data_IF_825322325849
#
_entry.id   IF_825322325849
#
_cell.length_a   1.000
_cell.length_b   1.000
_cell.length_c   1.000
_cell.angle_alpha   90.00
_cell.angle_beta   90.00
_cell.angle_gamma   90.00
#
_symmetry.space_group_name_H-M   'P 1'
#
loop_
_entity.id
_entity.type
_entity.pdbx_description
1 polymer ?
#
# COMPACT_ATOMS: atom_id res chain seq x y z
N UNK A 1 12.11 7.14 6.30
CA UNK A 1 11.11 8.11 6.81
C UNK A 1 9.93 8.67 6.22
N UNK A 2 9.05 8.38 7.58
CA UNK A 2 7.54 8.85 6.74
C UNK A 2 7.41 10.55 6.44
N UNK A 3 6.86 10.74 4.87
CA UNK A 3 7.26 12.25 4.30
C UNK A 3 6.20 13.09 5.07
N UNK A 4 4.64 12.45 5.51
CA UNK A 4 4.06 13.66 6.57
C UNK A 4 4.06 12.99 8.07
N UNK A 5 3.96 11.43 8.73
CA UNK A 5 4.59 11.41 9.72
C UNK A 5 5.95 11.84 10.68
N UNK A 6 6.51 12.04 9.95
CA UNK A 6 7.87 12.54 10.79
C UNK A 6 7.98 13.85 11.47
N UNK A 7 7.03 14.41 10.88
CA UNK A 7 7.24 16.35 11.71
C UNK A 7 8.20 16.84 11.21
N UNK A 8 8.98 16.51 9.97
CA UNK A 8 10.28 17.07 9.31
C UNK A 8 9.33 17.82 8.16
N UNK A 9 10.04 18.84 7.84
CA UNK A 9 9.60 19.53 6.42
C UNK A 9 10.95 19.23 5.11
N UNK A 10 10.44 18.63 4.28
CA UNK A 10 11.16 18.16 3.00
C UNK A 10 11.42 19.06 2.11
N UNK A 11 12.34 19.26 1.31
CA UNK A 11 12.65 19.98 0.24
C UNK A 11 12.23 19.40 -0.84
N UNK A 12 11.42 20.35 -1.87
CA UNK A 12 11.05 19.33 -3.08
C UNK A 12 11.66 18.25 -4.00
N UNK A 13 13.35 18.15 -3.72
CA UNK A 13 14.18 17.28 -4.17
C UNK A 13 14.14 16.03 -3.40
N UNK A 14 13.99 16.53 -2.32
CA UNK A 14 13.93 15.21 -1.32
C UNK A 14 12.65 14.83 -1.38
N UNK A 15 11.35 15.22 -1.37
CA UNK A 15 9.33 14.99 -1.98
C UNK A 15 9.60 14.00 -2.49
N UNK A 16 10.73 14.66 -4.10
CA UNK A 16 10.25 13.58 -4.90
C UNK A 16 10.62 12.34 -4.87
N UNK A 17 11.86 11.75 -3.69
CA UNK A 17 11.74 10.34 -3.39
C UNK A 17 10.36 9.72 -3.50
N UNK A 18 9.26 10.47 -2.91
CA UNK A 18 8.12 9.45 -2.22
C UNK A 18 7.86 8.62 -3.59
N UNK A 19 8.07 8.98 -4.50
CA UNK A 19 7.65 8.52 -5.96
C UNK A 19 8.66 7.57 -6.54
N UNK A 20 9.43 7.36 -5.67
CA UNK A 20 10.30 5.61 -6.16
C UNK A 20 9.95 4.83 -5.68
N UNK A 21 9.55 3.84 -7.07
CA UNK A 21 9.13 2.79 -6.76
C UNK A 21 9.81 1.56 -6.87
N UNK A 22 11.21 1.49 -7.22
CA UNK A 22 11.97 0.06 -7.29
C UNK A 22 13.02 0.34 -6.07
N UNK A 23 13.02 -0.64 -5.29
CA UNK A 23 14.28 -0.84 -4.25
C UNK A 23 15.58 -0.19 -4.63
N UNK A 24 15.58 -0.25 -6.08
CA UNK A 24 17.33 -0.15 -6.18
C UNK A 24 17.35 1.56 -6.10
N UNK A 25 16.36 1.88 -7.27
CA UNK A 25 16.34 3.26 -7.21
C UNK A 25 16.18 4.04 -5.64
N UNK A 26 15.68 3.72 -4.60
CA UNK A 26 15.30 3.62 -3.15
C UNK A 26 16.88 3.94 -2.62
N UNK A 27 17.37 2.91 -2.59
CA UNK A 27 19.01 2.48 -2.30
C UNK A 27 19.95 3.63 -2.82
N UNK A 28 19.61 3.93 -4.26
CA UNK A 28 20.46 5.04 -5.09
C UNK A 28 20.47 6.37 -4.26
N UNK A 29 19.69 6.74 -3.45
CA UNK A 29 19.58 8.09 -3.27
C UNK A 29 20.43 8.16 -2.04
N UNK A 30 20.49 6.75 -1.15
CA UNK A 30 21.55 6.91 -0.51
C UNK A 30 23.15 6.66 -0.45
N UNK A 31 23.75 7.98 0.33
CA UNK A 31 25.15 8.38 -0.11
C UNK A 31 26.15 7.04 -0.34
N UNK A 32 27.00 6.67 -0.82
CA UNK A 32 27.50 5.05 -1.05
C UNK A 32 28.45 5.48 0.23
N UNK A 33 29.46 3.82 0.53
CA UNK A 33 30.16 4.05 1.34
C UNK A 33 29.82 3.78 2.54
N UNK A 34 28.37 3.93 2.92
CA UNK A 34 27.72 3.88 4.71
C UNK A 34 26.78 2.69 4.30
N UNK A 35 27.04 1.64 5.61
CA UNK A 35 26.23 -0.24 5.51
C UNK A 35 25.02 0.49 6.08
N UNK A 36 23.97 -0.41 5.88
CA UNK A 36 22.44 -0.24 5.54
C UNK A 36 21.80 -0.71 6.96
N UNK A 37 22.56 -1.03 7.70
CA UNK A 37 22.29 -1.50 9.53
C UNK A 37 22.85 -0.59 10.31
N UNK A 38 23.47 0.61 9.81
CA UNK A 38 24.21 1.41 10.26
C UNK A 38 22.90 2.87 10.70
N UNK A 39 23.07 3.49 11.80
CA UNK A 39 21.74 4.38 11.91
C UNK A 39 21.80 5.73 11.04
N UNK A 40 21.36 6.37 10.40
CA UNK A 40 20.81 7.25 9.66
C UNK A 40 20.47 8.74 10.25
N UNK A 41 20.76 9.75 10.61
CA UNK A 41 19.95 10.73 10.68
C UNK A 41 18.88 11.14 10.24
N UNK A 42 17.81 11.44 11.11
CA UNK A 42 16.14 11.14 10.38
C UNK A 42 16.00 11.79 9.22
N UNK A 43 16.73 13.53 8.99
CA UNK A 43 17.08 14.04 7.76
C UNK A 43 18.26 13.61 6.66
N UNK A 44 18.75 11.99 6.58
CA UNK A 44 19.44 11.89 5.76
C UNK A 44 18.89 10.19 5.04
N UNK A 45 17.59 9.87 5.74
CA UNK A 45 17.20 8.74 5.62
C UNK A 45 16.03 8.89 4.27
N UNK A 46 15.64 7.93 3.45
CA UNK A 46 15.30 7.98 2.42
C UNK A 46 13.75 8.38 2.52
N UNK A 47 13.18 9.63 2.48
CA UNK A 47 11.60 10.04 2.66
C UNK A 47 11.01 8.83 1.46
N UNK A 48 9.66 8.66 2.44
CA UNK A 48 8.62 7.65 1.69
C UNK A 48 7.62 7.19 2.57
N UNK A 49 6.92 6.35 2.42
CA UNK A 49 5.65 6.18 2.97
C UNK A 49 5.68 4.65 3.65
N UNK A 50 4.63 3.85 4.71
CA UNK A 50 4.54 3.13 4.85
C UNK A 50 5.05 1.78 3.81
N UNK A 51 4.57 1.88 2.76
CA UNK A 51 5.16 0.96 1.62
C UNK A 51 6.29 0.71 1.57
N UNK A 52 7.15 1.89 1.26
CA UNK A 52 8.66 1.94 1.33
C UNK A 52 9.53 1.21 2.56
N UNK A 53 8.84 1.44 4.05
CA UNK A 53 9.72 0.74 4.87
C UNK A 53 9.07 -1.20 4.61
N UNK A 54 8.26 -1.03 4.38
CA UNK A 54 7.71 -2.52 4.05
C UNK A 54 8.50 -3.30 2.54
N UNK A 55 8.50 -2.29 1.36
CA UNK A 55 9.32 -3.00 0.26
C UNK A 55 10.63 -3.00 0.37
N UNK A 56 11.72 -2.26 1.38
CA UNK A 56 12.89 -2.66 1.86
C UNK A 56 12.74 -3.73 2.30
N UNK A 57 12.35 -4.05 3.54
CA UNK A 57 12.07 -5.01 4.51
C UNK A 57 12.08 -6.39 3.55
N UNK A 58 10.67 -6.60 3.24
CA UNK A 58 10.42 -7.35 2.47
C UNK A 58 11.46 -7.71 1.11
N UNK A 59 12.19 -6.85 0.67
CA UNK A 59 12.83 -7.16 -0.56
C UNK A 59 14.17 -7.58 0.28
N UNK A 60 14.77 -7.25 1.43
CA UNK A 60 16.17 -7.84 2.32
C UNK A 60 15.65 -8.96 2.90
N UNK A 61 14.53 -9.25 3.18
CA UNK A 61 14.02 -10.93 3.62
C UNK A 61 14.17 -11.58 2.92
N UNK A 62 13.60 -11.64 1.40
CA UNK A 62 13.33 -11.93 0.41
C UNK A 62 15.08 -12.57 0.03
N UNK A 63 15.90 -11.25 -0.73
CA UNK A 63 17.13 -11.53 -0.41
C UNK A 63 17.92 -12.27 0.25
N UNK A 64 17.78 -12.46 1.73
CA UNK A 64 18.27 -13.13 2.80
C UNK A 64 17.73 -15.17 2.43
N UNK A 65 16.76 -15.44 1.64
CA UNK A 65 16.07 -16.41 1.41
C UNK A 65 14.67 -16.14 2.35
N UNK A 66 14.34 -15.40 3.37
CA UNK A 66 13.12 -15.62 4.08
C UNK A 66 11.97 -14.92 2.70
N UNK A 67 11.00 -16.06 2.85
CA UNK A 67 9.39 -15.95 2.81
C UNK A 67 8.56 -14.78 3.66
N UNK A 68 8.51 -13.49 2.50
CA UNK A 68 7.69 -12.30 3.13
C UNK A 68 6.88 -11.33 1.88
N UNK A 69 6.34 -11.00 2.12
CA UNK A 69 5.39 -10.00 1.20
C UNK A 69 4.94 -8.64 2.08
N UNK A 70 4.18 -8.09 1.10
CA UNK A 70 3.65 -7.13 1.86
C UNK A 70 2.03 -7.40 2.07
N UNK A 71 1.66 -5.99 3.43
CA UNK A 71 0.18 -6.45 3.61
C UNK A 71 -0.67 -4.71 3.42
N UNK A 72 -1.83 -5.30 2.55
CA UNK A 72 -2.20 -3.79 2.53
C UNK A 72 -3.48 -3.85 3.41
N UNK A 73 -3.57 -2.74 3.92
CA UNK A 73 -5.11 -2.71 4.51
C UNK A 73 -5.25 -1.37 5.62
N UNK A 74 -5.67 -1.73 6.76
CA UNK A 74 -5.88 -0.35 7.55
C UNK A 74 -5.36 -0.77 8.53
N UNK A 75 -5.10 0.35 9.56
CA UNK A 75 -4.59 -0.08 10.66
C UNK A 75 -5.10 1.06 12.18
N UNK A 76 -5.78 0.25 13.21
CA UNK A 76 -6.75 0.43 14.15
C UNK A 76 -5.62 1.02 15.11
N UNK A 77 -4.90 1.34 15.08
CA UNK A 77 -3.37 1.75 16.22
C UNK A 77 -3.26 3.32 15.78
N UNK A 78 -2.90 3.99 15.17
CA UNK A 78 -2.86 5.47 14.98
C UNK A 78 -3.63 6.56 15.44
N UNK A 79 -5.76 5.93 15.36
CA UNK A 79 -6.13 7.10 15.78
C UNK A 79 -7.20 6.69 16.20
N UNK A 80 -7.68 6.70 17.38
CA UNK A 80 -8.79 5.92 18.38
C UNK A 80 -9.86 6.65 17.18
N UNK A 81 -10.72 5.78 16.73
CA UNK A 81 -11.78 5.52 16.30
C UNK A 81 -11.55 6.45 14.16
N UNK A 82 -10.93 6.04 14.27
CA UNK A 82 -10.27 5.85 12.83
C UNK A 82 -9.27 4.86 12.08
N UNK A 83 -9.40 4.39 11.06
CA UNK A 83 -8.88 3.23 9.80
C UNK A 83 -8.18 4.18 9.37
N UNK A 84 -6.43 4.46 9.47
CA UNK A 84 -5.61 4.68 8.57
C UNK A 84 -5.09 3.34 7.48
N UNK A 85 -4.84 4.12 5.79
CA UNK A 85 -4.60 3.26 5.30
C UNK A 85 -3.32 2.83 6.01
N UNK A 86 -2.45 1.50 5.34
CA UNK A 86 -1.22 1.13 6.19
C UNK A 86 -0.73 0.28 5.19
N UNK A 87 0.58 -0.18 5.06
CA UNK A 87 1.16 -1.28 4.38
C UNK A 87 2.88 -1.99 5.43
N UNK A 88 2.46 -3.24 5.94
CA UNK A 88 3.00 -3.84 6.40
C UNK A 88 3.64 -4.98 6.35
N UNK A 89 4.98 -5.09 6.75
CA UNK A 89 5.75 -6.54 6.09
C UNK A 89 4.79 -7.77 6.68
N UNK A 90 4.81 -9.09 5.99
CA UNK A 90 4.59 -10.40 6.71
C UNK A 90 5.47 -10.90 6.19
N UNK A 91 6.45 -12.03 6.93
CA UNK A 91 7.10 -12.79 6.68
C UNK A 91 7.13 -14.15 7.60
N UNK A 92 7.92 -15.19 7.27
CA UNK A 92 7.77 -17.16 8.00
C UNK A 92 8.84 -16.85 8.19
N UNK A 93 8.80 -16.88 9.84
CA UNK A 93 9.97 -17.31 10.47
C UNK A 93 10.49 -18.58 10.77
N UNK A 94 10.15 -19.43 9.85
CA UNK A 94 10.39 -20.91 9.68
C UNK A 94 9.11 -22.08 10.44
N UNK A 95 8.45 -21.54 11.03
CA UNK A 95 6.84 -22.00 11.85
C UNK A 95 5.56 -21.53 11.43
N UNK A 96 5.63 -19.85 12.06
CA UNK A 96 3.89 -19.40 10.95
C UNK A 96 4.56 -18.13 10.39
N UNK A 97 3.78 -17.53 9.86
CA UNK A 97 3.65 -16.14 9.68
C UNK A 97 3.59 -14.98 11.09
N UNK A 98 4.65 -14.32 10.04
CA UNK A 98 4.95 -12.74 11.81
C UNK A 98 4.31 -11.66 10.42
N UNK A 99 3.35 -10.64 11.23
CA UNK A 99 3.26 -9.22 10.55
C UNK A 99 4.03 -8.65 11.31
N UNK A 100 4.74 -7.83 11.06
CA UNK A 100 5.36 -6.18 11.30
C UNK A 100 5.65 -5.03 10.81
N UNK A 101 5.59 -4.14 11.53
CA UNK A 101 4.99 -3.37 11.13
C UNK A 101 6.80 -2.13 10.97
N UNK A 102 7.44 -2.66 10.39
CA UNK A 102 8.58 -1.87 10.06
C UNK A 102 8.92 -0.41 10.20
N UNK A 103 8.27 0.32 9.61
CA UNK A 103 7.66 2.07 9.82
C UNK A 103 7.89 2.47 11.55
N UNK A 104 7.17 1.55 12.43
CA UNK A 104 7.18 2.21 13.45
C UNK A 104 8.59 1.23 14.79
N UNK A 105 8.46 2.79 15.23
CA UNK A 105 9.71 2.34 16.72
C UNK A 105 8.78 1.48 17.55
N UNK A 106 9.32 0.53 17.63
CA UNK A 106 8.71 -0.17 19.06
C UNK A 106 8.76 0.14 20.54
N UNK A 107 9.60 0.87 20.58
CA UNK A 107 9.86 2.54 21.61
C UNK A 107 8.88 3.44 21.77
N UNK A 108 7.89 3.41 20.85
CA UNK A 108 7.19 4.30 20.44
C UNK A 108 5.75 4.06 21.96
N UNK A 109 5.42 3.21 22.10
CA UNK A 109 4.42 3.06 22.78
C UNK A 109 3.02 2.83 21.92
N UNK A 110 3.08 2.41 21.15
CA UNK A 110 1.58 2.08 20.48
C UNK A 110 1.16 1.05 20.78
N UNK A 111 -0.97 0.87 20.94
CA UNK A 111 -1.05 0.01 21.56
C UNK A 111 -1.30 -1.29 21.02
N UNK A 112 0.08 -1.62 20.16
CA UNK A 112 -0.40 -3.28 19.34
C UNK A 112 1.43 -3.39 19.20
N UNK A 113 1.58 -4.72 19.15
CA UNK A 113 2.92 -4.76 19.23
C UNK A 113 3.57 -4.40 17.87
N UNK A 114 4.52 -3.97 17.41
CA UNK A 114 4.84 -3.67 16.11
C UNK A 114 5.56 -4.90 15.40
N UNK A 115 6.18 -5.88 16.19
CA UNK A 115 6.86 -6.81 16.07
C UNK A 115 6.43 -8.27 15.77
N UNK A 116 4.97 -8.48 15.91
CA UNK A 116 3.50 -9.00 15.96
C UNK A 116 2.09 -8.73 15.85
N UNK A 117 2.16 -7.77 14.88
CA UNK A 117 0.59 -7.01 14.61
C UNK A 117 0.05 -7.91 13.85
N UNK A 118 -1.39 -7.68 14.97
CA UNK A 118 -2.27 -8.49 14.33
C UNK A 118 -3.12 -8.32 13.13
N UNK A 119 -3.48 -9.77 12.31
CA UNK A 119 -3.84 -9.17 11.13
C UNK A 119 -5.58 -8.98 11.43
N UNK A 120 -6.34 -8.00 11.60
CA UNK A 120 -7.63 -8.42 12.23
C UNK A 120 -7.80 -7.25 12.97
N UNK A 121 -9.15 -6.71 13.38
CA UNK A 121 -9.17 -5.66 14.35
C UNK A 121 -8.57 -5.48 15.59
N UNK A 122 -8.12 -4.44 15.62
CA UNK A 122 -7.14 -3.78 16.93
C UNK A 122 -5.77 -3.69 16.62
N UNK A 123 -5.26 -4.40 14.99
CA UNK A 123 -4.15 -4.46 14.22
C UNK A 123 -4.02 -3.69 13.33
N UNK A 124 -3.64 -4.60 11.89
CA UNK A 124 -4.12 -4.04 10.74
C UNK A 124 -5.19 -5.12 10.13
N UNK A 125 -6.28 -4.00 9.92
CA UNK A 125 -7.14 -5.20 8.73
C UNK A 125 -7.26 -5.06 7.82
N UNK A 126 -6.72 -5.81 6.73
CA UNK A 126 -6.77 -5.67 5.54
C UNK A 126 -7.25 -5.20 4.81
N UNK A 127 -7.51 -5.05 3.50
CA UNK A 127 -8.70 -4.05 2.33
C UNK A 127 -9.59 -5.54 2.47
N UNK A 128 -8.88 -6.34 2.06
CA UNK A 128 -9.76 -7.34 1.47
C UNK A 128 -10.92 -7.76 2.70
N UNK A 129 -10.35 -7.68 3.84
CA UNK A 129 -11.43 -7.95 5.32
C UNK A 129 -11.93 -6.73 5.64
N UNK A 130 -11.29 -5.66 5.37
CA UNK A 130 -12.72 -4.40 5.32
C UNK A 130 -13.39 -4.10 4.59
N UNK A 131 -13.11 -4.88 3.05
CA UNK A 131 -13.92 -4.73 2.15
C UNK A 131 -15.42 -5.73 2.19
N UNK A 132 -15.03 -6.97 2.95
CA UNK A 132 -16.27 -8.08 3.12
C UNK A 132 -16.96 -7.46 4.37
N UNK A 133 -16.08 -6.65 5.46
CA UNK A 133 -16.97 -6.25 6.42
C UNK A 133 -17.72 -5.31 6.60
N UNK A 134 -17.56 -4.13 5.46
CA UNK A 134 -18.21 -3.45 5.01
C UNK A 134 -19.56 -3.51 4.24
N UNK A 135 -19.28 -4.84 3.24
CA UNK A 135 -20.10 -5.38 2.54
C UNK A 135 -21.24 -5.97 3.30
N UNK A 136 -20.96 -6.26 4.34
CA UNK A 136 -21.74 -7.18 5.73
C UNK A 136 -22.52 -5.98 5.94
N UNK A 137 -22.25 -4.83 6.13
CA UNK A 137 -22.56 -3.47 7.12
C UNK A 137 -22.33 -3.61 8.59
N UNK A 138 -21.14 -4.24 8.65
CA UNK A 138 -20.01 -4.76 9.97
C UNK A 138 -19.09 -3.06 10.36
N UNK A 139 -19.29 -2.22 9.50
CA UNK A 139 -18.39 -1.08 9.46
C UNK A 139 -18.98 -0.21 9.24
N UNK A 140 -18.28 1.11 9.75
CA UNK A 140 -18.61 2.28 8.84
C UNK A 140 -16.96 3.00 8.55
N UNK A 141 -17.71 2.67 6.91
CA UNK A 141 -16.51 2.31 5.68
C UNK A 141 -16.49 4.18 5.51
N UNK A 142 -16.88 5.10 6.81
CA UNK A 142 -16.18 6.46 6.16
C UNK A 142 -15.54 6.69 7.42
N UNK A 143 -14.83 6.31 8.04
CA UNK A 143 -13.93 5.65 9.24
C UNK A 143 -12.80 5.18 8.43
N UNK A 144 -12.49 5.31 6.92
CA UNK A 144 -11.41 4.15 6.54
C UNK A 144 -10.68 5.33 5.51
N UNK A 145 -9.35 5.34 5.22
CA UNK A 145 -8.65 6.45 4.38
C UNK A 145 -7.72 6.85 4.47
N UNK A 146 -6.36 7.78 4.03
CA UNK A 146 -5.33 7.91 4.32
C UNK A 146 -5.06 8.21 5.75
N UNK A 147 -6.36 9.35 6.00
CA UNK A 147 -5.94 9.33 7.45
C UNK A 147 -7.48 10.28 7.78
N UNK A 148 -7.50 11.30 9.52
CA UNK A 148 -8.41 12.08 9.65
C UNK A 148 -8.36 13.10 8.94
N UNK A 149 -9.34 13.85 8.51
CA UNK A 149 -9.54 14.92 7.38
C UNK A 149 -9.01 14.88 6.47
N UNK A 150 -8.30 13.46 5.92
CA UNK A 150 -8.02 13.68 4.70
C UNK A 150 -8.80 13.21 3.77
N UNK A 151 -9.55 13.76 2.69
CA UNK A 151 -10.77 13.73 1.51
C UNK A 151 -10.35 12.02 0.92
N UNK A 152 -9.22 11.56 1.12
CA UNK A 152 -9.15 9.98 0.35
C UNK A 152 -8.97 9.11 1.60
N UNK A 153 -10.59 8.67 1.38
CA UNK A 153 -11.30 7.10 2.22
C UNK A 153 -13.23 7.12 1.66
N UNK A 154 -13.44 6.21 2.73
CA UNK A 154 -14.57 5.64 2.26
C UNK A 154 -15.03 4.51 1.80
N UNK A 155 -15.84 3.82 0.85
CA UNK A 155 -16.05 2.73 0.55
C UNK A 155 -15.15 2.66 -0.68
N UNK A 156 -15.40 3.81 -1.57
CA UNK A 156 -14.05 3.75 -2.65
C UNK A 156 -13.03 3.56 -2.27
N UNK A 157 -12.40 4.18 -1.73
CA UNK A 157 -11.00 3.95 -0.99
C UNK A 157 -10.70 2.12 -0.71
N UNK A 158 -11.40 1.93 -0.06
CA UNK A 158 -11.52 0.36 0.39
C UNK A 158 -11.47 -0.41 -0.94
N UNK A 159 -12.28 -0.17 -1.82
CA UNK A 159 -12.64 -0.81 -3.20
C UNK A 159 -11.26 -0.72 -3.82
N UNK A 160 -10.88 0.22 -4.00
CA UNK A 160 -9.24 0.33 -4.29
C UNK A 160 -7.99 0.14 -3.93
N UNK A 161 -8.21 -0.53 -2.18
CA UNK A 161 -6.96 -0.78 -1.51
C UNK A 161 -7.31 -2.51 -1.83
N UNK A 162 -8.42 -3.20 -1.53
CA UNK A 162 -8.61 -4.46 -2.43
C UNK A 162 -7.96 -4.92 -3.68
N UNK A 163 -7.71 -4.06 -5.26
CA UNK A 163 -6.90 -4.54 -5.83
C UNK A 163 -5.94 -4.23 -5.47
N UNK A 164 -4.97 -3.17 -4.92
CA UNK A 164 -3.95 -2.91 -4.45
C UNK A 164 -3.52 -3.86 -3.62
N UNK A 165 -4.02 -4.29 -2.85
CA UNK A 165 -3.97 -5.85 -1.89
C UNK A 165 -3.38 -7.39 -2.88
N UNK A 166 -4.07 -7.35 -4.29
CA UNK A 166 -4.15 -8.25 -5.18
C UNK A 166 -2.98 -8.28 -5.68
N UNK A 167 -2.46 -7.06 -6.11
CA UNK A 167 -1.30 -6.48 -6.90
C UNK A 167 0.18 -6.59 -6.06
N UNK A 168 0.02 -6.61 -4.96
CA UNK A 168 0.89 -6.76 -3.57
C UNK A 168 1.27 -8.20 -3.52
N UNK A 169 0.42 -8.91 -3.25
CA UNK A 169 0.11 -10.35 -2.79
C UNK A 169 0.76 -11.33 -4.32
N UNK A 170 0.85 -10.53 -5.37
CA UNK A 170 1.22 -11.43 -6.33
C UNK A 170 2.94 -11.02 -6.80
N UNK A 171 3.39 -9.84 -6.23
CA UNK A 171 4.68 -9.36 -6.13
C UNK A 171 4.97 -7.71 -6.91
N UNK A 172 3.52 -7.40 -7.47
CA UNK A 172 3.88 -6.06 -8.19
C UNK A 172 3.58 -5.16 -6.49
N UNK A 173 4.35 -4.58 -6.17
CA UNK A 173 4.41 -4.10 -4.82
C UNK A 173 4.13 -2.34 -5.50
N UNK A 174 3.17 -1.77 -5.82
CA UNK A 174 3.14 -0.59 -6.59
C UNK A 174 3.13 0.92 -5.71
N UNK A 175 3.02 1.89 -6.16
CA UNK A 175 2.90 3.44 -4.56
C UNK A 175 1.13 2.80 -4.39
N UNK A 176 0.96 3.52 -3.79
CA UNK A 176 -0.28 3.61 -3.03
C UNK A 176 -1.15 4.65 -3.79
N UNK A 177 -0.50 5.30 -4.42
CA UNK A 177 -1.03 6.44 -5.43
C UNK A 177 -0.68 6.21 -6.74
N UNK A 178 -0.47 4.94 -7.70
CA UNK A 178 -0.48 3.99 -8.82
C UNK A 178 -2.12 3.57 -9.21
N UNK A 179 -2.12 3.81 -10.50
CA UNK A 179 -3.61 3.78 -10.56
C UNK A 179 -3.41 2.96 -11.55
N UNK A 180 -4.23 1.51 -12.09
CA UNK A 180 -4.28 0.55 -13.19
C UNK A 180 -5.53 0.72 -13.92
N UNK A 181 -5.50 -0.71 -14.91
CA UNK A 181 -6.99 -1.33 -14.85
C UNK A 181 -8.27 -0.50 -15.35
N UNK A 182 -9.08 -0.96 -14.17
CA UNK A 182 -10.35 -0.42 -14.24
C UNK A 182 -10.65 1.34 -12.90
N UNK A 183 -9.37 0.90 -12.27
CA UNK A 183 -9.50 2.42 -11.39
C UNK A 183 -8.49 3.90 -12.40
N UNK A 184 -7.67 3.48 -12.65
CA UNK A 184 -7.06 4.62 -13.74
C UNK A 184 -7.86 5.06 -15.02
N UNK A 185 -9.17 4.01 -15.65
CA UNK A 185 -10.38 4.62 -15.90
C UNK A 185 -11.27 5.86 -15.32
N UNK A 186 -11.30 5.23 -14.09
CA UNK A 186 -12.45 6.15 -13.27
C UNK A 186 -11.83 7.26 -13.03
N UNK A 187 -10.39 7.28 -13.44
CA UNK A 187 -9.02 8.36 -12.82
C UNK A 187 -9.09 9.55 -14.26
N UNK A 188 -9.87 9.02 -15.67
CA UNK A 188 -9.11 9.31 -16.59
C UNK A 188 -9.28 11.22 -16.68
N UNK A 189 -10.14 11.82 -16.51
CA UNK A 189 -10.74 12.82 -16.69
C UNK A 189 -10.85 13.62 -14.63
N UNK A 190 -9.65 14.10 -14.72
CA UNK A 190 -10.25 14.89 -13.14
C UNK A 190 -9.66 16.64 -13.50
N UNK A 191 -9.82 17.20 -14.73
CA UNK A 191 -9.60 18.28 -15.25
C UNK A 191 -8.27 19.23 -14.85
N UNK A 192 -7.34 18.31 -14.56
CA UNK A 192 -6.05 18.72 -13.97
C UNK A 192 -6.41 18.68 -12.42
N UNK A 193 -7.11 18.88 -11.70
CA UNK A 193 -6.86 19.11 -10.19
C UNK A 193 -6.42 17.72 -9.78
N UNK A 194 -5.54 18.38 -8.51
CA UNK A 194 -5.18 17.02 -7.35
C UNK A 194 -6.10 15.94 -7.25
N UNK A 195 -5.82 14.73 -7.31
CA UNK A 195 -6.96 13.62 -6.57
C UNK A 195 -7.27 13.94 -5.32
N UNK A 196 -6.71 14.60 -4.46
CA UNK A 196 -7.37 15.21 -3.18
C UNK A 196 -8.70 15.97 -3.30
N UNK A 197 -8.18 16.70 -4.07
CA UNK A 197 -9.80 17.98 -4.57
C UNK A 197 -10.73 17.37 -5.35
N UNK A 198 -9.86 16.22 -6.24
CA UNK A 198 -11.19 16.02 -7.03
C UNK A 198 -12.43 14.46 -6.45
N UNK A 199 -10.90 13.83 -5.76
CA UNK A 199 -12.03 12.96 -4.86
C UNK A 199 -13.54 13.02 -4.89
N UNK A 200 -14.18 13.64 -4.35
CA UNK A 200 -15.59 13.87 -3.72
C UNK A 200 -16.11 13.55 -5.15
N UNK A 201 -15.59 13.94 -6.46
CA UNK A 201 -16.54 13.59 -7.43
C UNK A 201 -16.69 13.01 -8.30
N UNK A 202 -15.59 11.92 -7.77
CA UNK A 202 -14.96 10.44 -8.49
C UNK A 202 -16.51 9.62 -8.50
N UNK A 203 -16.91 8.83 -9.61
CA UNK A 203 -17.90 7.55 -9.08
C UNK A 203 -18.17 7.10 -8.05
N UNK A 204 -19.10 6.66 -7.46
CA UNK A 204 -19.70 6.30 -6.61
C UNK A 204 -18.72 4.42 -6.47
N UNK A 205 -18.56 4.02 -5.23
CA UNK A 205 -17.54 2.66 -5.31
C UNK A 205 -18.13 1.78 -6.05
N UNK A 206 -19.92 1.41 -6.14
CA UNK A 206 -20.56 0.35 -6.60
C UNK A 206 -20.56 0.67 -8.20
N UNK A 207 -19.96 1.94 -9.11
CA UNK A 207 -19.20 1.90 -10.62
C UNK A 207 -18.67 0.27 -10.81
N UNK A 208 -19.16 -0.03 -11.65
CA UNK A 208 -18.23 -1.14 -12.23
C UNK A 208 -18.51 -2.51 -11.85
N UNK A 209 -17.32 -3.49 -12.38
CA UNK A 209 -17.54 -4.73 -11.70
C UNK A 209 -17.63 -4.83 -10.07
N UNK A 210 -18.68 -4.80 -9.15
CA UNK A 210 -18.68 -5.14 -7.98
C UNK A 210 -18.49 -6.31 -7.17
N UNK A 211 -18.63 -7.45 -8.28
CA UNK A 211 -18.91 -8.91 -8.00
C UNK A 211 -17.26 -9.23 -8.21
N UNK A 212 -16.82 -9.02 -9.54
CA UNK A 212 -15.72 -9.24 -9.04
C UNK A 212 -14.48 -8.64 -7.62
N UNK A 213 -14.45 -7.21 -7.30
CA UNK A 213 -14.03 -6.99 -5.73
C UNK A 213 -14.57 -8.57 -5.17
N UNK A 214 -15.91 -8.31 -4.72
CA UNK A 214 -16.03 -9.59 -3.83
C UNK A 214 -15.49 -10.77 -3.94
N UNK A 215 -15.27 -11.63 -5.20
CA UNK A 215 -14.15 -12.90 -5.46
C UNK A 215 -13.07 -12.19 -5.15
N UNK A 216 -12.45 -11.53 -5.67
CA UNK A 216 -11.08 -11.03 -5.27
C UNK A 216 -11.13 -11.08 -3.58
N UNK A 217 -11.61 -10.00 -3.04
CA UNK A 217 -11.65 -10.09 -1.47
C UNK A 217 -11.85 -11.35 -0.77
N UNK A 218 -13.22 -12.16 -1.21
CA UNK A 218 -13.09 -13.17 -0.62
C UNK A 218 -11.51 -14.45 -0.79
N UNK A 219 -11.24 -14.48 -2.19
CA UNK A 219 -10.68 -15.57 -2.31
C UNK A 219 -9.00 -15.13 -1.50
N UNK A 220 -8.53 -13.80 -1.58
CA UNK A 220 -7.83 -12.94 -0.81
C UNK A 220 -7.79 -13.83 0.81
N UNK A 221 -8.84 -13.43 1.10
CA UNK A 221 -8.91 -13.78 3.19
C UNK A 221 -9.41 -15.42 2.98
N UNK A 222 -9.49 -16.28 1.98
CA UNK A 222 -9.75 -17.70 1.94
C UNK A 222 -7.71 -18.23 1.80
N UNK A 223 -7.30 -17.29 0.91
CA UNK A 223 -5.88 -17.72 1.02
C UNK A 223 -5.25 -17.82 2.01
N UNK A 224 -5.65 -17.11 2.75
CA UNK A 224 -4.89 -16.82 3.86
C UNK A 224 -5.27 -17.29 5.58
N UNK A 225 -5.66 -18.52 4.84
CA UNK A 225 -6.13 -19.40 5.67
C UNK A 225 -5.37 -20.84 5.21
N UNK A 226 -4.40 -20.80 4.39
CA UNK A 226 -3.69 -21.87 4.26
C UNK A 226 -4.34 -22.77 2.87
N UNK A 227 -5.43 -22.69 2.07
CA UNK A 227 -5.66 -23.16 1.15
C UNK A 227 -5.24 -22.33 -0.27
N UNK A 228 -4.35 -23.92 -0.64
CA UNK A 228 -3.52 -23.15 -2.16
C UNK A 228 -4.29 -22.85 -3.60
N UNK A 229 -5.70 -23.23 -3.09
CA UNK A 229 -6.32 -23.25 -4.24
C UNK A 229 -6.98 -22.15 -4.69
N UNK A 230 -7.22 -20.99 -3.72
CA UNK A 230 -8.08 -19.67 -3.68
C UNK A 230 -6.40 -19.02 -4.10
N UNK A 231 -5.45 -19.33 -3.87
CA UNK A 231 -4.12 -18.65 -4.35
C UNK A 231 -3.82 -19.19 -5.96
N UNK A 232 -3.98 -20.30 -5.85
CA UNK A 232 -4.01 -20.60 -7.60
C UNK A 232 -5.07 -19.26 -8.66
N UNK A 233 -6.10 -19.47 -8.18
CA UNK A 233 -7.28 -18.85 -8.66
C UNK A 233 -6.88 -17.06 -8.54
N UNK A 234 -6.66 -16.91 -7.29
CA UNK A 234 -6.07 -15.34 -7.48
C UNK A 234 -4.86 -14.88 -8.40
N UNK A 235 -3.77 -16.22 -8.50
CA UNK A 235 -2.49 -15.50 -9.84
C UNK A 235 -3.39 -15.71 -10.72
N UNK A 236 -4.25 -17.18 -11.61
CA UNK A 236 -4.65 -17.14 -12.65
C UNK A 236 -5.70 -15.83 -12.93
N UNK A 237 -6.57 -15.09 -11.91
CA UNK A 237 -7.31 -13.74 -11.96
C UNK A 237 -6.11 -12.53 -12.66
N UNK A 238 -5.16 -12.86 -11.54
CA UNK A 238 -4.96 -11.20 -12.20
C UNK A 238 -3.32 -11.74 -13.49
N UNK A 239 -3.26 -12.68 -13.59
CA UNK A 239 -2.67 -12.99 -14.73
C UNK A 239 -3.40 -12.75 -16.27
N UNK A 240 -4.50 -12.63 -16.07
CA UNK A 240 -5.48 -12.79 -17.40
C UNK A 240 -6.86 -11.89 -17.12
N UNK A 241 -6.84 -11.23 -16.09
CA UNK A 241 -7.71 -10.11 -16.23
C UNK A 241 -7.01 -8.44 -16.31
N UNK A 242 -7.47 -7.99 -17.46
CA UNK A 242 -6.72 -7.08 -17.68
C UNK A 242 -7.43 -5.59 -17.04
N UNK A 243 -8.38 -5.75 -16.07
CA UNK A 243 -9.00 -5.17 -15.04
C UNK A 243 -8.08 -4.91 -13.59
N UNK A 244 -7.12 -6.36 -13.61
CA UNK A 244 -6.84 -6.50 -12.14
C UNK A 244 -4.97 -6.32 -12.63
N UNK A 245 -5.00 -6.71 -13.27
CA UNK A 245 -2.91 -6.87 -13.17
C UNK A 245 -2.39 -5.46 -13.62
N UNK A 246 -1.23 -5.07 -12.89
CA UNK A 246 -1.07 -3.76 -13.36
C UNK A 246 -0.25 -3.29 -14.75
N UNK A 247 -0.53 -4.13 -15.56
CA UNK A 247 0.31 -4.11 -16.56
C UNK A 247 1.57 -3.25 -17.02
N UNK A 248 2.04 -3.19 -18.00
CA UNK A 248 3.32 -2.31 -18.73
C UNK A 248 3.38 -1.01 -18.08
N UNK A 249 2.02 -0.28 -17.48
CA UNK A 249 2.27 1.56 -17.41
C UNK A 249 0.90 1.49 -16.40
N UNK A 250 1.19 2.93 -15.55
CA UNK A 250 0.10 2.87 -14.19
C UNK A 250 -0.05 4.66 -14.72
N UNK A 251 -1.19 5.17 -14.32
CA UNK A 251 -0.73 6.66 -14.19
C UNK A 251 -0.55 7.06 -12.49
N UNK A 252 0.06 7.69 -12.10
CA UNK A 252 0.59 8.12 -11.15
C UNK A 252 -0.09 9.18 -10.61
N UNK A 253 -0.53 9.75 -9.53
CA UNK A 253 -1.43 10.56 -8.94
C UNK A 253 -0.78 10.93 -7.27
N UNK A 254 0.52 11.87 -7.56
CA UNK A 254 1.21 11.92 -6.81
C UNK A 254 1.02 12.83 -5.17
N UNK A 255 1.02 12.36 -4.06
CA UNK A 255 0.89 13.32 -2.93
C UNK A 255 1.57 14.35 -2.90
N UNK A 256 2.50 15.34 -4.09
CA UNK A 256 3.17 16.07 -4.65
C UNK A 256 1.87 16.72 -5.47
N UNK A 257 1.03 16.72 -5.89
CA UNK A 257 -0.37 17.03 -6.72
C UNK A 257 0.06 17.24 -7.99
N UNK A 258 0.78 16.18 -8.62
CA UNK A 258 1.61 15.77 -10.06
C UNK A 258 0.90 14.71 -10.41
N UNK A 259 0.27 14.96 -11.59
CA UNK A 259 -0.29 13.80 -12.56
C UNK A 259 0.92 13.17 -13.32
N UNK A 260 1.14 12.04 -13.64
CA UNK A 260 2.04 11.58 -14.88
C UNK A 260 1.82 9.95 -14.81
N UNK A 261 1.87 9.85 -16.28
CA UNK A 261 1.99 8.34 -16.38
C UNK A 261 3.69 7.59 -16.90
N UNK A 262 3.43 6.09 -16.07
CA UNK A 262 4.88 5.74 -15.56
C UNK A 262 4.88 4.31 -16.52
N UNK A 263 6.07 4.14 -17.67
CA UNK A 263 6.58 2.95 -17.87
C UNK A 263 6.69 1.68 -16.51
N UNK A 264 6.53 0.77 -16.22
CA UNK A 264 7.15 -0.25 -14.98
C UNK A 264 7.76 -1.12 -15.81
N UNK A 265 8.15 -1.29 -17.42
CA UNK A 265 9.44 -2.11 -18.05
C UNK A 265 10.80 -1.32 -17.65
N UNK A 266 10.34 -0.15 -17.65
CA UNK A 266 11.67 0.97 -17.34
C UNK A 266 11.91 1.92 -16.06
N UNK A 267 12.62 1.08 -14.87
CA UNK A 267 13.08 1.93 -14.27
C UNK A 267 13.20 3.76 -14.55
N UNK A 268 12.55 4.41 -14.35
CA UNK A 268 13.04 5.82 -14.48
C UNK A 268 13.95 5.77 -13.43
N UNK A 269 15.15 6.64 -13.90
CA UNK A 269 15.32 7.74 -12.51
C UNK A 269 14.80 8.31 -11.81
N UNK A 270 14.74 8.34 -10.53
CA UNK A 270 14.02 9.07 -9.56
C UNK A 270 13.87 10.77 -10.40
N UNK A 271 12.79 10.94 -11.09
CA UNK A 271 12.12 12.50 -11.49
C UNK A 271 12.67 13.43 -10.95
N UNK A 272 13.96 14.14 -11.13
CA UNK A 272 14.62 15.56 -10.63
C UNK A 272 13.40 16.18 -11.07
#
# INVERSE_FOLDING_TARGET
MHYRASGLDFPPDRLAEIDSRWVETMLDTLPPGVPLDEPRPADQRIVGCCRDFTLLTVAALRAGGVPARSRVGFADYFHPGFHCDHVITEYHDGSRWIATDTQLDPAAGFPVDAADVPLGPGGLRTAAQSWLAFRRGEIDPETYGVGPGIPLGGPLFIRKYVVTELAHRMGDETLLWDFWGADRAMLADLDGRPLTEAWSDLPSWDSGDVTLIDEIASLLVASDAGDSSPEDRLALLYATDPRLHVGDTVTCHSPRGNRYDVDLRHPSPAAA
#
